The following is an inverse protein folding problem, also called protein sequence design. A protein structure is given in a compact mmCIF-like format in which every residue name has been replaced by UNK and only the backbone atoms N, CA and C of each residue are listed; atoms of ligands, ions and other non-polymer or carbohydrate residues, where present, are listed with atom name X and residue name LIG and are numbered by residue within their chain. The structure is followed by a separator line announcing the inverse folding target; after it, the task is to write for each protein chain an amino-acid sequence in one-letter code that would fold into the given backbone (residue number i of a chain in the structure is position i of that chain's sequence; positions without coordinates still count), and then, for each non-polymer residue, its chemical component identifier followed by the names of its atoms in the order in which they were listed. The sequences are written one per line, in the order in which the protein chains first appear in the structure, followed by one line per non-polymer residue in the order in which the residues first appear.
data_IF_777947451650
#
_entry.id   IF_777947451650
#
_cell.length_a   1.000
_cell.length_b   1.000
_cell.length_c   1.000
_cell.angle_alpha   90.00
_cell.angle_beta   90.00
_cell.angle_gamma   90.00
#
_symmetry.space_group_name_H-M   'P 1'
#
loop_
_entity.id
_entity.type
_entity.pdbx_description
1 polymer ?
#
# COMPACT_ATOMS: atom_id res chain seq x y z
N UNK A 1 14.78 -28.58 -17.28
CA UNK A 1 14.74 -27.23 -16.14
C UNK A 1 15.08 -26.18 -15.78
N UNK A 2 16.91 -26.11 -16.13
CA UNK A 2 17.77 -24.70 -16.11
C UNK A 2 17.14 -24.11 -17.40
N UNK A 3 16.78 -24.37 -18.52
CA UNK A 3 16.36 -23.63 -19.50
C UNK A 3 15.28 -23.02 -19.37
N UNK A 4 14.06 -23.27 -18.98
CA UNK A 4 12.75 -22.73 -18.75
C UNK A 4 12.95 -21.48 -17.52
N UNK A 5 13.86 -22.18 -16.83
CA UNK A 5 14.13 -21.21 -15.68
C UNK A 5 14.74 -20.09 -16.28
N UNK A 6 15.54 -20.24 -17.08
CA UNK A 6 16.38 -19.06 -18.10
C UNK A 6 15.49 -18.49 -19.03
N UNK A 7 14.80 -18.82 -19.59
CA UNK A 7 13.22 -18.32 -20.06
C UNK A 7 12.21 -17.40 -19.16
N UNK A 8 12.31 -17.65 -17.95
CA UNK A 8 11.19 -17.16 -16.49
C UNK A 8 12.29 -16.15 -16.64
N UNK A 9 13.49 -16.07 -16.18
CA UNK A 9 14.58 -15.20 -15.57
C UNK A 9 14.84 -14.00 -17.14
N UNK A 10 14.49 -14.47 -18.05
CA UNK A 10 14.48 -13.23 -19.38
C UNK A 10 13.33 -12.36 -19.34
N UNK A 11 12.61 -13.22 -19.13
CA UNK A 11 10.83 -12.58 -19.08
C UNK A 11 10.82 -11.38 -18.07
N UNK A 12 11.87 -11.75 -16.57
CA UNK A 12 11.44 -10.60 -15.86
C UNK A 12 12.66 -9.78 -16.01
N UNK A 13 13.26 -9.95 -16.63
CA UNK A 13 14.45 -8.80 -16.93
C UNK A 13 13.75 -7.83 -17.74
N UNK A 14 13.01 -8.73 -18.92
CA UNK A 14 12.50 -7.67 -19.62
C UNK A 14 11.11 -6.52 -19.09
N UNK A 15 10.39 -7.49 -18.38
CA UNK A 15 9.49 -6.71 -17.20
C UNK A 15 9.99 -5.65 -16.60
N UNK A 16 11.36 -5.88 -15.81
CA UNK A 16 11.70 -4.79 -14.76
C UNK A 16 12.32 -3.99 -15.67
N UNK A 17 13.04 -4.14 -16.67
CA UNK A 17 13.61 -3.48 -17.63
C UNK A 17 12.22 -2.54 -18.40
N UNK A 18 11.88 -2.91 -18.80
CA UNK A 18 10.34 -2.09 -19.34
C UNK A 18 9.26 -1.19 -17.83
N UNK A 19 9.43 -1.72 -17.08
CA UNK A 19 8.98 -0.74 -15.56
C UNK A 19 10.02 0.19 -15.51
N UNK A 20 11.44 -0.21 -15.24
CA UNK A 20 12.60 0.80 -14.86
C UNK A 20 12.19 2.21 -16.22
N UNK A 21 12.11 1.55 -17.45
CA UNK A 21 12.07 2.82 -18.39
C UNK A 21 10.48 3.90 -17.89
N UNK A 22 9.75 3.01 -17.81
CA UNK A 22 7.96 3.84 -17.80
C UNK A 22 8.45 4.83 -16.39
N UNK A 23 8.69 4.16 -15.39
CA UNK A 23 9.17 4.96 -14.31
C UNK A 23 9.73 6.00 -14.10
N UNK A 24 10.87 6.02 -14.72
CA UNK A 24 12.22 6.84 -14.78
C UNK A 24 11.58 8.08 -16.70
N UNK A 25 10.23 7.80 -16.83
CA UNK A 25 10.57 8.40 -17.92
C UNK A 25 10.50 10.06 -17.71
N UNK A 26 10.95 10.82 -18.62
CA UNK A 26 11.17 12.95 -18.22
C UNK A 26 12.46 12.79 -17.46
N UNK A 27 13.03 11.73 -16.83
CA UNK A 27 13.88 12.10 -15.54
C UNK A 27 15.54 12.24 -16.67
N UNK A 28 16.78 12.88 -16.26
CA UNK A 28 17.76 12.52 -17.12
C UNK A 28 18.13 11.47 -16.61
N UNK A 29 19.39 11.11 -17.81
CA UNK A 29 19.84 9.52 -18.15
C UNK A 29 20.67 8.67 -16.51
N UNK A 30 21.21 10.11 -16.04
CA UNK A 30 21.63 9.48 -14.36
C UNK A 30 20.55 9.33 -13.87
N UNK A 31 19.50 9.87 -13.74
CA UNK A 31 18.19 9.55 -12.73
C UNK A 31 17.58 8.84 -13.42
N UNK A 32 17.45 8.42 -14.71
CA UNK A 32 17.02 6.72 -15.13
C UNK A 32 17.83 5.76 -14.45
N UNK A 33 19.32 5.50 -15.05
CA UNK A 33 19.82 4.82 -14.10
C UNK A 33 19.68 4.35 -12.48
N UNK A 34 19.82 5.31 -11.71
CA UNK A 34 19.31 5.21 -10.71
C UNK A 34 18.35 4.81 -10.10
N UNK A 35 17.36 4.78 -10.75
CA UNK A 35 15.89 4.48 -10.73
C UNK A 35 15.81 3.25 -10.66
N UNK A 36 16.46 2.35 -12.19
CA UNK A 36 16.96 1.21 -12.61
C UNK A 36 17.49 0.61 -11.26
N UNK A 37 19.09 1.10 -10.90
CA UNK A 37 19.61 0.91 -10.14
C UNK A 37 18.95 0.33 -8.59
N UNK A 38 18.43 1.16 -8.29
CA UNK A 38 17.45 1.33 -6.73
C UNK A 38 16.46 -0.04 -6.76
N UNK A 39 15.78 0.11 -8.04
CA UNK A 39 14.30 -1.25 -8.23
C UNK A 39 15.12 -2.52 -8.36
N UNK A 40 16.06 -2.50 -8.98
CA UNK A 40 17.22 -3.87 -9.17
C UNK A 40 17.05 -4.13 -8.02
N UNK A 41 18.14 -3.63 -7.10
CA UNK A 41 18.41 -3.76 -6.07
C UNK A 41 17.32 -3.94 -5.06
N UNK A 42 16.34 -3.21 -5.04
CA UNK A 42 15.52 -3.34 -4.10
C UNK A 42 14.59 -4.85 -3.93
N UNK A 43 14.31 -4.83 -5.17
CA UNK A 43 13.55 -6.16 -5.48
C UNK A 43 14.38 -7.32 -5.58
N UNK A 44 15.60 -7.67 -5.92
CA UNK A 44 16.88 -8.29 -5.75
C UNK A 44 17.25 -8.81 -4.58
N UNK A 45 17.09 -8.02 -3.19
CA UNK A 45 17.68 -8.55 -1.92
C UNK A 45 16.46 -8.07 -1.16
N UNK A 46 15.12 -7.72 -1.52
CA UNK A 46 13.95 -7.39 -0.28
C UNK A 46 15.01 -6.20 1.01
N UNK A 47 15.66 -5.86 0.88
CA UNK A 47 16.61 -4.31 1.53
C UNK A 47 16.65 -2.98 1.48
N UNK A 48 16.35 -2.21 2.25
CA UNK A 48 16.37 -0.88 1.85
C UNK A 48 18.11 -0.75 2.20
N UNK A 49 18.71 -1.25 2.36
CA UNK A 49 20.42 -0.92 2.82
C UNK A 49 20.87 -0.35 1.47
N UNK A 50 20.91 0.74 1.15
CA UNK A 50 22.09 1.26 0.10
C UNK A 50 23.32 0.86 -0.18
N UNK A 51 23.83 0.19 0.80
CA UNK A 51 24.96 -0.41 0.74
C UNK A 51 24.94 -1.47 0.31
N UNK A 52 24.25 -2.71 0.86
CA UNK A 52 23.58 -4.16 0.44
C UNK A 52 22.94 -4.07 -1.53
N UNK A 53 21.97 -2.84 -1.58
CA UNK A 53 21.62 -2.72 -3.20
C UNK A 53 22.97 -2.32 -3.83
N UNK A 54 24.19 -1.46 -3.30
CA UNK A 54 25.49 -1.21 -4.05
C UNK A 54 26.23 -2.41 -4.23
N UNK A 55 26.42 -3.14 -3.27
CA UNK A 55 27.10 -4.58 -3.48
C UNK A 55 26.18 -5.64 -4.55
N UNK A 56 25.39 -5.44 -4.06
CA UNK A 56 24.16 -6.40 -5.47
C UNK A 56 24.38 -6.01 -6.91
N UNK A 57 23.84 -4.72 -7.19
CA UNK A 57 23.79 -4.69 -8.81
C UNK A 57 25.15 -4.09 -9.00
N UNK A 58 26.42 -4.50 -8.60
CA UNK A 58 27.57 -4.53 -9.25
C UNK A 58 27.94 -3.91 -10.19
N UNK A 59 28.17 -2.17 -9.95
CA UNK A 59 28.91 -1.46 -10.87
C UNK A 59 30.27 -2.19 -11.04
N UNK A 60 30.64 -1.72 -12.24
CA UNK A 60 31.89 -1.65 -13.03
C UNK A 60 32.77 -0.68 -12.09
N UNK A 61 32.75 -0.01 -10.78
CA UNK A 61 33.45 0.62 -9.69
C UNK A 61 33.43 -0.35 -9.02
N UNK A 62 34.07 0.43 -7.58
CA UNK A 62 33.95 -0.08 -6.53
C UNK A 62 32.33 0.13 -5.42
N UNK A 63 32.27 -0.95 -4.59
CA UNK A 63 30.92 -0.86 -4.03
C UNK A 63 30.41 0.68 -2.95
N UNK A 64 32.29 0.80 -2.58
CA UNK A 64 31.99 2.70 -1.69
C UNK A 64 31.29 3.60 -2.77
N UNK A 65 32.24 3.37 -4.09
CA UNK A 65 31.91 4.35 -5.14
C UNK A 65 29.81 4.32 -5.83
N UNK A 66 29.48 2.90 -5.74
CA UNK A 66 28.16 2.81 -6.31
C UNK A 66 27.18 3.49 -4.79
N UNK A 67 28.10 3.23 -3.79
CA UNK A 67 27.21 3.77 -3.13
C UNK A 67 27.02 5.20 -2.02
N UNK A 68 28.22 5.84 -2.72
CA UNK A 68 28.57 7.28 -2.56
C UNK A 68 26.78 7.86 -3.63
N UNK A 69 27.56 7.27 -4.94
CA UNK A 69 26.27 7.35 -6.01
C UNK A 69 24.57 7.64 -5.69
N UNK A 70 24.63 6.21 -4.87
CA UNK A 70 23.37 6.03 -4.80
C UNK A 70 22.90 7.06 -3.58
N UNK A 71 23.61 7.24 -2.46
CA UNK A 71 23.34 8.28 -1.45
C UNK A 71 23.03 9.40 -2.10
N UNK A 72 23.86 9.79 -2.99
CA UNK A 72 23.99 11.47 -3.49
C UNK A 72 22.27 11.58 -4.21
N UNK A 73 22.01 11.02 -5.09
CA UNK A 73 21.22 10.92 -5.38
C UNK A 73 19.57 10.67 -4.79
N UNK A 74 19.59 9.79 -3.53
CA UNK A 74 18.41 10.26 -2.71
C UNK A 74 18.79 11.23 -2.10
N UNK A 75 19.34 11.97 -1.78
CA UNK A 75 19.02 13.74 -1.74
C UNK A 75 18.37 14.75 -2.17
N UNK A 76 18.01 14.22 -3.41
CA UNK A 76 17.49 14.62 -4.58
C UNK A 76 15.84 15.27 -4.17
N UNK A 77 15.43 16.78 -4.36
CA UNK A 77 13.93 16.95 -3.90
C UNK A 77 12.76 16.25 -5.10
N UNK A 78 13.22 15.63 -6.13
CA UNK A 78 12.15 15.25 -6.97
C UNK A 78 12.05 14.16 -7.42
N UNK A 79 11.68 13.13 -6.32
CA UNK A 79 11.65 12.06 -6.83
C UNK A 79 10.50 11.69 -6.33
N UNK A 80 9.93 11.96 -4.93
CA UNK A 80 8.19 11.68 -4.47
C UNK A 80 7.48 12.20 -5.14
N UNK A 81 7.44 13.44 -5.73
CA UNK A 81 6.86 13.83 -6.81
C UNK A 81 5.99 13.38 -8.16
N UNK A 82 7.73 13.13 -8.72
CA UNK A 82 7.86 11.79 -9.53
C UNK A 82 7.25 10.68 -9.89
N UNK A 83 7.44 10.08 -8.92
CA UNK A 83 6.79 8.67 -8.43
C UNK A 83 5.62 8.53 -8.25
N UNK A 84 4.66 9.89 -7.21
CA UNK A 84 3.60 9.62 -7.27
C UNK A 84 2.63 9.91 -8.37
N UNK A 85 3.36 10.96 -9.36
CA UNK A 85 2.71 10.97 -10.52
C UNK A 85 2.65 9.94 -11.63
N UNK A 86 3.39 9.12 -11.72
CA UNK A 86 4.18 7.99 -12.23
C UNK A 86 3.07 6.87 -11.28
N UNK A 87 2.77 6.91 -10.44
CA UNK A 87 1.77 5.72 -9.92
C UNK A 87 0.41 6.41 -10.73
N UNK A 88 0.21 7.23 -10.44
CA UNK A 88 -1.63 7.29 -11.05
C UNK A 88 -1.30 6.68 -12.81
N UNK A 89 -0.32 7.38 -13.30
CA UNK A 89 -0.50 6.50 -15.08
C UNK A 89 -0.04 4.95 -15.29
N UNK A 90 0.38 4.52 -13.90
CA UNK A 90 0.92 3.35 -13.93
C UNK A 90 -0.37 2.01 -13.44
N UNK A 91 -1.27 2.31 -12.61
CA UNK A 91 -2.22 2.35 -12.06
C UNK A 91 -3.52 1.97 -12.98
N UNK A 92 -3.52 3.35 -13.36
CA UNK A 92 -4.89 3.81 -14.16
C UNK A 92 -5.37 2.69 -15.01
N UNK A 93 -5.37 2.10 -16.01
CA UNK A 93 -5.49 1.23 -16.72
C UNK A 93 -5.96 -0.45 -16.10
N UNK A 94 -5.78 -0.38 -14.26
CA UNK A 94 -6.51 -1.50 -13.64
C UNK A 94 -7.68 -0.78 -12.86
N UNK A 95 -7.69 0.50 -12.58
CA UNK A 95 -8.71 1.05 -11.74
C UNK A 95 -9.93 0.59 -12.66
N UNK A 96 -11.51 0.46 -12.09
CA UNK A 96 -12.49 0.37 -12.22
C UNK A 96 -13.72 1.07 -11.15
N UNK A 97 -14.81 0.71 -11.43
CA UNK A 97 -16.12 1.69 -10.25
C UNK A 97 -15.92 0.30 -9.38
N UNK A 98 -15.59 -0.82 -8.93
CA UNK A 98 -15.81 -1.96 -8.55
C UNK A 98 -14.08 -2.01 -7.67
N UNK A 99 -13.32 -1.05 -8.16
CA UNK A 99 -12.31 -0.82 -7.35
C UNK A 99 -11.92 -0.10 -5.59
N UNK A 100 -11.87 -0.98 -4.93
CA UNK A 100 -11.60 -0.30 -3.70
C UNK A 100 -10.34 0.57 -3.06
N UNK A 101 -10.22 1.39 -2.92
CA UNK A 101 -9.10 1.79 -2.53
C UNK A 101 -8.76 2.10 -0.52
N UNK A 102 -8.21 1.05 -0.45
CA UNK A 102 -7.73 0.75 1.36
C UNK A 102 -6.79 1.98 1.48
N UNK A 103 -7.10 2.89 2.44
CA UNK A 103 -6.61 3.46 2.99
C UNK A 103 -6.09 3.48 4.32
N UNK A 104 -4.79 3.57 4.45
CA UNK A 104 -5.00 2.74 6.32
C UNK A 104 -3.16 3.69 6.50
N UNK A 105 -2.89 3.90 8.02
CA UNK A 105 -1.79 4.90 8.48
C UNK A 105 -1.22 3.56 8.82
N UNK A 106 0.24 3.55 9.17
CA UNK A 106 1.57 3.02 9.14
C UNK A 106 2.32 3.73 10.43
N UNK A 107 3.24 3.14 10.69
CA UNK A 107 4.15 3.63 11.32
C UNK A 107 5.51 2.61 10.84
N UNK A 108 6.83 3.84 11.41
CA UNK A 108 8.28 3.06 10.98
C UNK A 108 9.09 3.63 12.22
N UNK A 109 9.34 2.17 12.86
CA UNK A 109 9.64 2.37 14.57
C UNK A 109 11.04 2.64 14.22
N UNK A 110 11.94 3.28 15.06
CA UNK A 110 13.05 3.56 15.08
C UNK A 110 13.93 3.51 16.65
N UNK A 111 13.33 2.80 17.84
CA UNK A 111 13.50 2.61 18.75
C UNK A 111 15.07 3.33 19.18
N UNK A 112 16.17 2.38 18.64
CA UNK A 112 17.24 3.05 18.72
C UNK A 112 18.00 4.50 17.97
N UNK A 113 17.23 4.96 16.89
CA UNK A 113 18.03 5.92 16.47
C UNK A 113 17.97 7.33 17.74
N UNK A 114 18.89 8.39 17.29
CA UNK A 114 18.82 9.24 17.82
C UNK A 114 19.49 10.70 16.72
N UNK A 115 19.98 10.14 15.84
CA UNK A 115 20.25 11.73 14.87
C UNK A 115 19.76 12.06 13.31
N UNK A 116 18.82 10.80 13.39
CA UNK A 116 18.11 11.02 12.52
C UNK A 116 16.75 11.85 12.24
N UNK A 117 16.62 12.96 11.10
CA UNK A 117 16.15 14.27 10.52
C UNK A 117 14.63 13.70 11.08
N UNK A 118 14.33 14.59 11.19
CA UNK A 118 12.17 13.82 11.53
C UNK A 118 12.29 13.37 12.56
N UNK A 119 13.06 12.45 13.30
CA UNK A 119 12.71 11.90 14.37
C UNK A 119 11.76 12.56 15.38
N UNK A 120 10.97 11.33 15.80
CA UNK A 120 9.73 12.02 16.82
C UNK A 120 9.28 10.68 17.73
N UNK A 121 8.47 11.45 18.62
CA UNK A 121 7.44 10.12 19.35
C UNK A 121 6.44 10.06 18.02
N UNK A 122 6.25 8.57 18.12
CA UNK A 122 4.91 8.01 17.78
C UNK A 122 4.25 6.89 17.79
N UNK A 123 3.39 6.58 17.86
CA UNK A 123 2.81 5.42 18.72
C UNK A 123 2.78 4.21 17.55
N UNK A 124 3.41 3.47 18.36
CA UNK A 124 3.76 2.00 17.61
C UNK A 124 2.36 1.09 17.77
N UNK A 125 1.54 0.59 16.82
CA UNK A 125 0.33 -0.04 16.56
C UNK A 125 0.89 -1.13 16.50
N UNK A 126 1.59 -1.62 17.18
CA UNK A 126 1.95 -2.83 16.73
C UNK A 126 2.46 -3.53 18.18
N UNK A 127 3.23 -2.75 18.79
CA UNK A 127 3.71 -3.32 20.19
C UNK A 127 2.71 -2.55 21.15
N UNK A 128 1.60 -1.49 21.05
CA UNK A 128 0.74 -0.61 21.69
C UNK A 128 1.23 0.56 22.58
N UNK A 129 2.56 0.86 22.40
CA UNK A 129 3.85 1.96 22.69
C UNK A 129 3.96 2.89 21.99
N UNK A 130 4.27 4.23 22.42
CA UNK A 130 5.19 5.00 21.80
C UNK A 130 6.85 4.78 21.72
N UNK A 131 7.21 5.13 20.21
CA UNK A 131 8.32 4.68 20.31
C UNK A 131 8.90 6.07 19.25
N UNK A 132 10.41 6.24 18.86
CA UNK A 132 11.55 6.81 18.54
C UNK A 132 10.73 6.72 16.50
N UNK A 133 10.08 7.23 15.77
CA UNK A 133 9.61 7.29 13.75
C UNK A 133 9.56 7.92 13.29
N UNK A 134 8.54 7.66 12.26
CA UNK A 134 7.86 8.29 11.58
C UNK A 134 6.68 7.87 10.92
N UNK A 135 5.76 8.50 10.72
CA UNK A 135 4.37 8.39 10.37
C UNK A 135 4.39 7.65 8.75
N UNK A 136 3.16 6.75 8.53
CA UNK A 136 3.28 6.77 7.44
C UNK A 136 1.86 6.02 6.83
N UNK A 137 1.61 6.89 5.72
CA UNK A 137 0.19 7.11 4.93
C UNK A 137 0.16 6.11 3.95
N UNK A 138 -0.85 4.97 3.74
CA UNK A 138 -0.60 4.15 2.76
C UNK A 138 -2.06 4.41 1.72
N UNK A 139 -1.90 3.74 0.58
CA UNK A 139 -3.62 3.40 -0.76
C UNK A 139 -3.00 2.33 -1.14
N UNK A 140 -3.84 1.32 -1.22
CA UNK A 140 -3.72 -0.20 -1.99
C UNK A 140 -5.10 0.00 -2.65
N UNK A 141 -4.80 -0.21 -3.55
CA UNK A 141 -6.25 -0.66 -4.94
C UNK A 141 -6.17 -2.02 -5.03
N UNK A 142 -7.46 -2.27 -4.26
CA UNK A 142 -7.78 -4.08 -4.41
C UNK A 142 -9.48 -3.78 -5.36
N UNK A 143 -8.33 -4.39 -6.27
CA UNK A 143 -9.25 -3.98 -8.34
C UNK A 143 -9.31 -5.96 -8.34
N UNK A 144 -10.53 -5.64 -9.08
CA UNK A 144 -10.76 -7.19 -10.05
C UNK A 144 -10.13 -7.43 -11.20
N UNK A 145 -9.68 -8.57 -11.12
CA UNK A 145 -8.55 -8.82 -12.22
C UNK A 145 -8.85 -10.49 -12.82
N UNK A 146 -9.12 -10.89 -14.26
CA UNK A 146 -9.83 -12.09 -14.55
C UNK A 146 -10.81 -12.55 -13.30
N UNK A 147 -10.65 -13.98 -13.28
CA UNK A 147 -11.12 -14.65 -12.02
C UNK A 147 -10.96 -14.43 -10.55
N UNK A 148 -10.36 -13.57 -10.48
CA UNK A 148 -9.45 -13.16 -8.94
C UNK A 148 -9.25 -11.46 -8.75
N UNK A 149 -8.46 -11.19 -7.88
CA UNK A 149 -8.28 -9.35 -7.59
C UNK A 149 -6.88 -9.55 -7.59
N UNK A 150 -6.17 -7.57 -7.62
CA UNK A 150 -5.31 -7.61 -7.87
C UNK A 150 -5.05 -7.21 -6.42
N UNK A 151 -4.22 -6.87 -5.41
CA UNK A 151 -3.56 -5.51 -4.79
C UNK A 151 -2.70 -4.78 -5.35
N UNK A 152 -2.85 -3.72 -5.49
CA UNK A 152 -1.64 -2.74 -5.93
C UNK A 152 -1.45 -1.67 -4.57
N UNK A 153 -0.19 -1.32 -4.28
CA UNK A 153 0.13 -0.71 -2.93
C UNK A 153 0.45 0.94 -4.28
N UNK A 154 -0.29 1.71 -4.14
CA UNK A 154 -0.33 3.22 -5.19
C UNK A 154 -0.06 3.81 -4.49
N UNK A 155 0.19 4.01 -3.40
CA UNK A 155 0.71 5.22 -2.40
C UNK A 155 1.80 5.10 -1.10
N UNK A 156 2.05 5.31 -1.15
CA UNK A 156 2.88 5.68 0.14
C UNK A 156 4.33 6.78 0.46
N UNK A 157 3.45 7.36 1.79
CA UNK A 157 4.12 8.62 2.24
C UNK A 157 4.81 8.70 3.31
N UNK A 158 6.24 8.76 3.45
CA UNK A 158 6.46 8.91 5.08
C UNK A 158 6.46 10.15 5.64
N UNK A 159 6.73 10.59 6.69
CA UNK A 159 5.56 11.57 7.06
C UNK A 159 6.32 11.76 8.39
N UNK A 160 7.16 13.21 8.53
CA UNK A 160 7.79 14.00 9.84
C UNK A 160 6.63 14.95 10.37
N UNK A 161 5.56 14.96 11.03
CA UNK A 161 4.80 16.00 11.15
C UNK A 161 5.43 17.32 11.29
N UNK A 162 6.90 16.85 12.28
CA UNK A 162 7.49 18.49 12.95
C UNK A 162 8.69 18.84 12.00
N UNK A 163 8.29 18.45 10.18
CA UNK A 163 9.27 19.05 9.36
C UNK A 163 8.26 18.91 7.81
N UNK A 164 7.08 18.57 8.18
CA UNK A 164 6.23 18.96 6.34
C UNK A 164 5.32 20.22 7.31
N UNK A 165 5.02 20.75 6.04
CA UNK A 165 3.97 22.06 6.32
C UNK A 165 2.68 21.87 6.68
N UNK A 166 2.58 20.59 5.71
CA UNK A 166 1.03 19.92 6.27
C UNK A 166 0.48 18.84 6.37
N UNK A 167 -0.31 18.58 7.48
CA UNK A 167 -0.59 17.61 8.29
C UNK A 167 -0.72 16.39 7.58
N UNK A 168 -0.54 15.19 7.85
CA UNK A 168 -0.61 13.79 7.71
C UNK A 168 -2.25 13.57 6.74
N UNK A 169 -3.27 14.33 7.40
CA UNK A 169 -4.34 14.24 6.99
C UNK A 169 -4.82 15.06 5.38
N UNK A 170 -3.58 16.49 5.32
CA UNK A 170 -4.29 16.62 4.41
C UNK A 170 -3.19 16.52 2.95
N UNK A 171 -2.13 15.76 3.01
CA UNK A 171 -1.25 14.81 2.57
C UNK A 171 -2.18 13.91 2.10
N UNK A 172 -2.81 13.21 2.63
CA UNK A 172 -4.02 11.87 2.53
C UNK A 172 -5.29 12.51 1.77
N UNK A 173 -5.81 13.47 1.75
CA UNK A 173 -6.88 14.12 1.25
C UNK A 173 -6.07 15.12 -0.13
N UNK A 174 -5.64 15.57 -0.08
CA UNK A 174 -4.83 16.17 -1.80
C UNK A 174 -4.71 14.80 -2.64
N UNK A 175 -3.92 13.80 -2.09
CA UNK A 175 -3.78 12.72 -2.76
C UNK A 175 -4.73 11.75 -3.09
N UNK A 176 -6.58 12.07 -2.32
CA UNK A 176 -7.47 11.26 -2.79
C UNK A 176 -8.18 12.32 -4.24
N UNK A 177 -8.13 13.64 -4.17
CA UNK A 177 -8.19 14.34 -4.75
C UNK A 177 -7.77 14.15 -5.95
N UNK A 178 -6.26 13.99 -5.88
CA UNK A 178 -5.60 13.77 -7.50
C UNK A 178 -5.81 12.37 -8.02
N UNK A 179 -5.77 11.31 -7.13
CA UNK A 179 -6.72 9.76 -7.38
C UNK A 179 -8.25 10.26 -8.04
N UNK A 180 -9.12 10.87 -7.30
CA UNK A 180 -10.92 11.01 -7.81
C UNK A 180 -10.58 11.96 -9.44
N UNK A 181 -9.39 12.83 -9.62
CA UNK A 181 -9.15 12.78 -11.13
C UNK A 181 -8.82 12.74 -11.86
N UNK A 182 -7.53 11.43 -11.50
CA UNK A 182 -6.84 10.72 -12.43
C UNK A 182 -7.81 9.69 -13.22
N UNK A 183 -8.58 9.33 -12.20
CA UNK A 183 -9.63 7.88 -12.15
C UNK A 183 -10.84 8.26 -12.47
N UNK A 184 -10.97 9.53 -12.87
CA UNK A 184 -12.89 9.93 -13.17
C UNK A 184 -13.57 9.68 -11.93
N UNK A 185 -13.45 9.46 -10.39
CA UNK A 185 -14.46 9.19 -9.58
C UNK A 185 -14.69 7.88 -9.42
N UNK A 186 -13.74 6.86 -10.23
CA UNK A 186 -14.22 5.35 -9.98
C UNK A 186 -12.99 4.79 -8.79
N UNK A 187 -14.00 4.05 -8.21
CA UNK A 187 -13.90 3.28 -7.18
C UNK A 187 -14.74 3.44 -5.87
N UNK A 188 -14.06 3.17 -4.77
CA UNK A 188 -14.68 2.96 -3.20
C UNK A 188 -13.34 3.49 -2.03
N UNK A 189 -13.53 4.30 -1.30
CA UNK A 189 -12.74 4.47 -0.17
C UNK A 189 -12.57 3.70 1.10
N UNK A 190 -11.90 3.01 1.58
CA UNK A 190 -11.85 2.15 3.04
C UNK A 190 -11.49 2.45 3.64
N UNK A 191 -11.78 2.97 5.11
CA UNK A 191 -11.29 3.00 6.21
C UNK A 191 -11.53 2.62 7.41
N UNK A 192 -10.45 2.37 8.12
CA UNK A 192 -10.49 1.64 9.80
C UNK A 192 -11.08 2.91 10.62
N UNK A 193 -11.82 2.20 11.85
CA UNK A 193 -12.30 3.00 12.82
C UNK A 193 -11.03 4.28 13.30
N UNK A 194 -9.83 4.59 12.97
CA UNK A 194 -9.32 5.19 13.48
C UNK A 194 -9.61 7.10 12.82
N UNK A 195 -9.96 6.88 11.80
CA UNK A 195 -10.61 7.84 10.31
C UNK A 195 -11.88 7.86 10.72
N UNK A 196 -12.40 7.69 12.12
CA UNK A 196 -13.79 8.16 11.99
C UNK A 196 -13.53 9.81 12.45
N UNK A 197 -13.20 10.63 11.80
CA UNK A 197 -13.40 11.97 12.00
C UNK A 197 -14.02 12.85 11.41
N UNK A 198 -14.35 13.70 11.74
CA UNK A 198 -15.89 14.07 10.76
C UNK A 198 -15.56 15.71 9.88
N UNK A 199 -14.42 15.59 10.03
CA UNK A 199 -13.73 17.11 8.75
C UNK A 199 -13.56 15.93 7.67
N UNK A 200 -12.74 14.83 8.00
CA UNK A 200 -12.80 13.67 6.70
C UNK A 200 -14.04 12.84 6.17
N UNK A 201 -15.02 12.90 7.06
CA UNK A 201 -16.62 12.46 6.29
C UNK A 201 -17.27 14.00 5.83
N UNK A 202 -16.97 15.08 5.76
CA UNK A 202 -17.14 16.70 5.27
C UNK A 202 -16.44 16.10 3.96
N UNK A 203 -14.92 16.34 4.06
CA UNK A 203 -14.16 16.33 2.52
C UNK A 203 -14.92 15.28 2.17
N UNK A 204 -15.10 14.09 2.39
CA UNK A 204 -15.38 12.90 1.24
C UNK A 204 -16.97 13.34 1.17
N UNK A 205 -17.65 13.45 1.76
CA UNK A 205 -19.02 13.92 0.87
C UNK A 205 -19.02 14.88 0.44
N UNK A 206 -18.52 16.64 0.69
CA UNK A 206 -18.46 17.57 -0.12
C UNK A 206 -17.55 17.37 -1.43
N UNK A 207 -17.01 16.44 -1.79
CA UNK A 207 -16.53 16.33 -3.11
C UNK A 207 -17.08 15.10 -3.71
N UNK A 208 -17.62 14.48 -3.29
CA UNK A 208 -19.07 13.25 -3.94
C UNK A 208 -18.08 12.12 -4.29
N UNK A 209 -16.78 11.71 -3.35
CA UNK A 209 -16.27 11.13 -3.22
C UNK A 209 -16.93 9.39 -2.44
N UNK A 210 -16.95 8.27 -3.31
CA UNK A 210 -17.51 7.42 -2.40
C UNK A 210 -16.79 6.58 -1.25
N UNK A 211 -17.41 6.34 -0.16
CA UNK A 211 -16.55 6.21 0.86
C UNK A 211 -17.23 4.95 2.13
N UNK A 212 -16.43 4.29 2.53
CA UNK A 212 -16.98 3.38 3.97
C UNK A 212 -15.90 3.46 5.16
N UNK A 213 -16.21 3.74 5.93
CA UNK A 213 -15.55 4.30 7.23
C UNK A 213 -16.06 3.68 8.16
N UNK A 214 -15.02 2.61 9.19
CA UNK A 214 -15.98 1.97 9.78
C UNK A 214 -15.81 3.28 11.40
N UNK A 215 -16.93 3.12 11.89
CA UNK A 215 -17.91 3.91 12.83
C UNK A 215 -16.98 3.61 14.15
N UNK A 216 -16.89 4.50 15.58
CA UNK A 216 -16.25 3.77 16.48
C UNK A 216 -17.48 3.74 17.65
N UNK A 217 -18.75 4.92 17.54
CA UNK A 217 -20.24 3.96 17.99
C UNK A 217 -20.47 5.53 18.94
N UNK A 218 -19.65 6.26 19.04
CA UNK A 218 -19.88 6.91 19.86
C UNK A 218 -20.38 8.84 19.83
N UNK A 219 -20.09 8.52 18.16
CA UNK A 219 -21.09 9.94 18.06
C UNK A 219 -22.60 10.70 18.27
N UNK A 220 -22.18 11.63 18.26
CA UNK A 220 -23.81 12.64 18.24
C UNK A 220 -24.38 12.24 16.61
N UNK A 221 -25.36 12.44 16.85
CA UNK A 221 -26.02 12.64 15.09
C UNK A 221 -27.02 13.48 15.67
N UNK A 222 -27.01 14.22 13.94
CA UNK A 222 -28.36 15.22 13.79
C UNK A 222 -29.53 15.69 13.29
N UNK A 223 -30.48 15.26 14.26
CA UNK A 223 -31.85 14.97 13.63
C UNK A 223 -33.15 16.04 13.69
N UNK A 224 -33.24 17.20 12.87
CA UNK A 224 -33.65 18.09 13.02
C UNK A 224 -32.85 19.43 13.58
N UNK A 225 -33.03 19.85 14.80
CA UNK A 225 -32.28 20.44 15.40
C UNK A 225 -31.44 20.11 16.71
N UNK A 226 -32.05 18.89 17.35
CA UNK A 226 -31.24 18.49 17.99
C UNK A 226 -30.07 17.46 17.69
N UNK A 227 -29.08 17.30 18.65
CA UNK A 227 -28.32 15.95 18.39
C UNK A 227 -28.76 15.25 19.60
N UNK A 228 -28.55 13.98 18.99
CA UNK A 228 -29.07 12.44 19.67
C UNK A 228 -27.89 11.49 19.34
N UNK A 229 -28.45 10.40 21.26
CA UNK A 229 -27.20 9.92 21.51
C UNK A 229 -27.62 8.80 20.41
N UNK A 230 -26.11 8.75 19.52
CA UNK A 230 -25.63 7.21 18.68
C UNK A 230 -26.44 6.05 19.20
N UNK A 231 -26.56 5.40 20.18
CA UNK A 231 -27.16 4.31 20.59
C UNK A 231 -28.47 4.41 21.13
N UNK A 232 -29.30 5.57 20.88
CA UNK A 232 -30.47 5.96 20.98
C UNK A 232 -31.08 5.81 19.37
N UNK A 233 -30.48 6.18 18.59
CA UNK A 233 -30.37 5.94 17.13
C UNK A 233 -30.61 4.24 16.53
N UNK A 234 -29.37 3.66 16.83
CA UNK A 234 -29.18 2.37 16.90
C UNK A 234 -29.96 1.55 17.59
N UNK A 235 -31.22 1.72 18.97
CA UNK A 235 -31.86 0.86 19.07
C UNK A 235 -33.36 0.98 18.67
N UNK A 236 -33.05 2.56 17.90
CA UNK A 236 -34.92 2.68 17.16
C UNK A 236 -34.69 1.51 16.11
N UNK A 237 -33.11 1.42 15.37
CA UNK A 237 -33.34 0.57 14.38
C UNK A 237 -34.13 -0.69 14.20
N UNK A 238 -34.77 -1.11 13.47
CA UNK A 238 -35.05 -2.49 12.68
C UNK A 238 -33.95 -3.43 11.85
N UNK A 239 -33.54 -4.67 11.92
CA UNK A 239 -32.87 -5.49 11.48
C UNK A 239 -32.97 -5.97 11.04
N UNK A 240 -33.56 -5.57 9.01
CA UNK A 240 -34.32 -6.69 8.57
C UNK A 240 -33.68 -7.32 7.86
N UNK A 241 -32.11 -6.93 7.57
CA UNK A 241 -31.23 -7.68 6.57
C UNK A 241 -30.36 -8.55 6.80
N UNK A 242 -29.91 -10.40 6.35
CA UNK A 242 -29.41 -10.56 6.68
C UNK A 242 -28.28 -10.98 5.74
N UNK A 243 -27.18 -11.10 6.19
CA UNK A 243 -26.19 -11.73 5.34
C UNK A 243 -25.06 -12.59 5.47
N UNK A 244 -24.38 -13.47 4.62
CA UNK A 244 -23.12 -14.00 5.43
C UNK A 244 -22.08 -13.47 6.28
N UNK A 245 -21.98 -14.01 7.00
CA UNK A 245 -20.66 -13.81 8.33
C UNK A 245 -19.27 -13.74 7.40
N UNK A 246 -18.18 -13.65 7.64
CA UNK A 246 -16.72 -14.30 7.62
C UNK A 246 -16.53 -15.84 8.06
N UNK A 247 -17.08 -16.15 8.31
CA UNK A 247 -16.99 -17.33 9.55
C UNK A 247 -18.07 -18.89 9.07
N UNK A 248 -17.56 -19.58 9.02
CA UNK A 248 -18.71 -20.96 9.14
C UNK A 248 -20.08 -20.46 10.60
N UNK A 249 -21.48 -20.92 10.07
CA UNK A 249 -22.45 -20.50 10.50
C UNK A 249 -22.31 -18.80 11.74
N UNK A 250 -21.86 -18.18 10.56
CA UNK A 250 -21.82 -16.60 11.37
C UNK A 250 -22.86 -15.94 10.61
N UNK A 251 -23.70 -14.86 10.82
CA UNK A 251 -24.48 -13.95 10.30
C UNK A 251 -24.71 -12.79 10.35
N UNK A 252 -24.31 -11.87 9.96
CA UNK A 252 -24.61 -10.42 10.01
C UNK A 252 -25.91 -10.07 9.71
N UNK A 253 -26.55 -9.59 10.45
CA UNK A 253 -28.18 -9.07 11.05
C UNK A 253 -27.81 -7.28 11.12
N UNK A 254 -28.15 -6.45 9.99
CA UNK A 254 -28.09 -5.71 9.57
C UNK A 254 -28.83 -4.62 9.45
N UNK A 255 -28.91 -3.43 9.63
CA UNK A 255 -29.92 -2.27 9.52
C UNK A 255 -29.47 -1.09 9.06
N UNK A 256 -29.72 0.23 7.90
CA UNK A 256 -29.40 1.25 7.89
C UNK A 256 -30.59 2.46 7.98
N UNK A 257 -30.03 3.34 8.08
CA UNK A 257 -30.45 4.60 8.43
C UNK A 257 -29.96 5.60 7.71
N UNK A 258 -30.38 6.48 6.90
CA UNK A 258 -29.64 8.06 6.70
C UNK A 258 -29.61 9.15 8.28
N UNK A 259 -28.28 9.54 7.90
CA UNK A 259 -27.81 10.25 9.28
C UNK A 259 -27.13 11.86 8.98
N UNK A 260 -27.46 12.82 9.50
CA UNK A 260 -26.76 13.67 9.63
C UNK A 260 -25.34 13.88 10.22
N UNK A 261 -24.37 14.07 9.78
CA UNK A 261 -23.20 14.19 10.53
C UNK A 261 -22.26 15.52 10.83
N UNK A 262 -22.60 16.43 11.82
CA UNK A 262 -22.16 17.33 12.29
C UNK A 262 -20.40 17.58 11.68
N UNK A 263 -20.45 18.74 11.38
CA UNK A 263 -18.57 18.98 10.76
C UNK A 263 -18.19 19.91 11.50
N UNK A 264 -19.17 20.77 11.95
CA UNK A 264 -18.66 22.14 13.08
C UNK A 264 -17.95 21.14 14.03
N UNK A 265 -16.70 22.01 14.64
CA UNK A 265 -16.03 21.74 15.74
C UNK A 265 -17.12 21.87 17.20
N UNK A 266 -18.46 22.75 17.24
CA UNK A 266 -18.91 22.63 18.82
C UNK A 266 -20.49 22.74 18.20
N UNK A 267 -21.38 21.88 18.93
CA UNK A 267 -22.88 21.84 18.69
C UNK A 267 -23.46 22.70 18.84
N UNK A 268 -24.17 22.49 17.80
CA UNK A 268 -24.85 24.28 17.95
C UNK A 268 -26.74 24.35 16.62
N UNK A 269 -27.49 25.31 17.13
CA UNK A 269 -28.67 24.56 16.43
C UNK A 269 -28.30 24.71 14.63
N UNK A 270 -27.65 25.73 14.62
CA UNK A 270 -27.35 26.00 13.14
C UNK A 270 -25.90 25.24 12.32
N UNK A 271 -25.66 24.34 13.02
CA UNK A 271 -24.45 23.79 12.55
C UNK A 271 -24.54 22.80 11.35
N UNK A 272 -23.74 23.10 10.87
CA UNK A 272 -23.21 22.35 8.78
C UNK A 272 -23.17 20.61 9.72
N UNK A 273 -23.91 19.92 8.38
CA UNK A 273 -24.08 18.70 8.45
C UNK A 273 -24.08 18.11 7.27
N UNK A 274 -23.47 17.05 7.01
CA UNK A 274 -23.87 16.60 5.83
C UNK A 274 -24.32 15.12 6.05
N UNK A 275 -24.98 14.64 5.33
CA UNK A 275 -25.63 13.40 5.03
C UNK A 275 -24.94 12.29 5.01
N UNK A 276 -24.83 11.28 5.91
CA UNK A 276 -24.16 9.97 5.53
C UNK A 276 -25.27 8.87 5.45
N UNK A 277 -25.27 7.21 5.00
CA UNK A 277 -25.85 6.07 5.39
C UNK A 277 -25.38 5.61 6.52
N UNK A 278 -26.18 5.24 7.38
CA UNK A 278 -25.47 4.68 8.50
C UNK A 278 -25.08 3.00 8.37
N UNK A 279 -24.47 2.23 8.12
CA UNK A 279 -25.11 0.72 8.13
C UNK A 279 -24.53 -0.37 9.75
N UNK A 280 -25.60 -0.47 10.61
CA UNK A 280 -25.05 -1.76 11.94
C UNK A 280 -25.53 -2.77 11.07
N UNK A 281 -24.58 -3.34 12.08
CA UNK A 281 -24.02 -5.09 11.93
C UNK A 281 -24.11 -5.59 13.03
N UNK A 282 -25.03 -6.48 13.64
CA UNK A 282 -24.93 -7.95 14.84
C UNK A 282 -24.50 -9.05 14.33
N UNK A 283 -23.38 -9.25 14.58
CA UNK A 283 -22.80 -10.34 14.24
C UNK A 283 -23.13 -11.64 15.35
N UNK A 284 -24.02 -12.55 14.42
CA UNK A 284 -24.78 -13.70 14.89
C UNK A 284 -23.77 -15.04 14.98
N UNK A 285 -23.41 -16.06 16.08
CA UNK A 285 -23.06 -17.04 15.34
C UNK A 285 -23.25 -18.33 16.34
N UNK A 286 -23.54 -19.25 15.89
CA UNK A 286 -24.66 -20.43 16.81
C UNK A 286 -25.95 -19.43 16.88
N UNK A 287 -26.45 -18.85 16.44
CA UNK A 287 -27.71 -17.80 17.26
C UNK A 287 -27.46 -16.99 18.45
N UNK A 288 -25.80 -16.47 18.74
CA UNK A 288 -25.89 -16.28 20.06
C UNK A 288 -24.87 -14.71 19.00
N UNK A 289 -25.21 -13.61 19.71
CA UNK A 289 -24.68 -12.27 19.07
C UNK A 289 -23.22 -12.24 19.99
N UNK A 290 -22.72 -12.21 18.51
CA UNK A 290 -20.62 -11.75 18.90
C UNK A 290 -19.95 -10.60 19.21
N UNK A 291 -19.81 -10.21 20.28
CA UNK A 291 -18.96 -8.90 20.23
C UNK A 291 -20.06 -7.51 20.38
N UNK A 292 -19.54 -6.78 20.40
CA UNK A 292 -20.77 -5.44 20.56
C UNK A 292 -20.85 -5.18 18.85
N UNK A 293 -22.27 -4.12 18.53
CA UNK A 293 -22.38 -3.97 17.54
C UNK A 293 -21.45 -3.10 16.70
N UNK A 294 -21.60 -3.66 15.61
CA UNK A 294 -20.34 -2.79 14.63
C UNK A 294 -21.19 -2.09 13.35
N UNK A 295 -20.88 -0.54 12.63
CA UNK A 295 -20.94 0.64 12.25
C UNK A 295 -20.15 0.90 11.27
N UNK A 296 -20.64 0.71 10.45
CA UNK A 296 -20.32 1.84 9.14
C UNK A 296 -21.00 2.99 8.58
N UNK A 297 -19.88 4.15 8.62
CA UNK A 297 -20.31 5.28 7.67
C UNK A 297 -20.84 5.11 6.24
N UNK A 298 -21.48 4.98 5.15
CA UNK A 298 -20.63 5.22 4.16
C UNK A 298 -21.78 6.46 3.13
N UNK A 299 -21.27 6.77 2.09
CA UNK A 299 -21.58 7.56 1.15
C UNK A 299 -21.23 6.79 -0.52
N UNK A 300 -22.28 6.80 -1.25
CA UNK A 300 -22.19 6.00 -2.42
C UNK A 300 -22.64 6.92 -3.71
N UNK A 301 -22.84 7.08 -5.11
CA UNK A 301 -22.75 7.64 -5.72
C UNK A 301 -24.23 7.77 -6.33
N UNK A 302 -24.80 6.43 -5.93
CA UNK A 302 -26.50 6.35 -6.52
C UNK A 302 -27.36 6.85 -4.97
N UNK A 303 -28.19 8.03 -4.95
CA UNK A 303 -28.93 7.79 -4.19
C UNK A 303 -30.25 7.17 -4.02
N UNK A 304 -29.89 6.85 -4.69
CA UNK A 304 -31.73 5.70 -5.23
C UNK A 304 -31.35 4.53 -5.00
N UNK A 305 -29.92 3.44 -4.32
CA UNK A 305 -29.75 2.24 -4.02
C UNK A 305 -30.53 1.70 -3.20
N UNK A 306 -31.14 0.25 -2.98
CA UNK A 306 -31.83 -0.11 -2.74
C UNK A 306 -30.88 -0.65 -1.34
N UNK A 307 -32.13 -0.49 0.03
CA UNK A 307 -30.99 -0.64 1.52
C UNK A 307 -30.38 -1.57 1.37
N UNK A 308 -30.49 -2.83 1.14
CA UNK A 308 -30.16 -4.32 1.54
C UNK A 308 -28.72 -4.41 0.01
N UNK A 309 -28.96 -3.59 -0.82
CA UNK A 309 -27.96 -3.03 -1.77
C UNK A 309 -26.78 -2.74 -1.42
N UNK A 310 -27.42 -1.34 -0.72
CA UNK A 310 -25.95 -0.40 0.55
C UNK A 310 -25.61 -1.24 1.63
N UNK A 311 -26.40 -2.02 2.36
CA UNK A 311 -25.89 -2.70 3.07
C UNK A 311 -25.13 -3.91 2.91
N UNK A 312 -25.10 -4.96 1.59
CA UNK A 312 -24.39 -5.58 0.99
C UNK A 312 -23.15 -4.72 0.54
N UNK A 313 -23.26 -3.87 -0.12
CA UNK A 313 -22.05 -2.87 -0.67
C UNK A 313 -21.22 -2.55 0.85
N UNK A 314 -21.73 -2.11 1.42
CA UNK A 314 -21.20 -1.48 2.65
C UNK A 314 -19.88 -2.39 3.22
N UNK A 315 -20.83 -3.22 3.57
CA UNK A 315 -20.35 -4.99 4.13
C UNK A 315 -19.02 -5.27 3.11
N UNK A 316 -19.46 -5.85 2.08
CA UNK A 316 -18.49 -6.55 1.06
C UNK A 316 -17.09 -5.23 0.90
N UNK A 317 -17.09 -3.92 0.53
CA UNK A 317 -16.30 -3.60 0.70
C UNK A 317 -15.47 -3.10 2.43
N UNK A 318 -16.00 -2.60 3.07
CA UNK A 318 -15.43 -3.13 4.91
C UNK A 318 -14.15 -4.61 4.70
N UNK A 319 -14.72 -5.46 4.23
CA UNK A 319 -14.57 -6.85 4.30
C UNK A 319 -12.93 -6.69 3.89
N UNK A 320 -12.98 -5.85 2.84
CA UNK A 320 -11.96 -5.99 1.57
C UNK A 320 -10.42 -5.39 2.32
N UNK A 321 -11.11 -4.13 3.45
CA UNK A 321 -10.28 -3.37 3.84
C UNK A 321 -8.75 -4.09 4.52
N UNK A 322 -9.06 -5.38 5.21
CA UNK A 322 -8.29 -6.16 5.86
C UNK A 322 -7.24 -6.80 4.56
N UNK A 323 -7.17 -6.58 3.48
CA UNK A 323 -6.17 -7.10 2.26
C UNK A 323 -4.86 -6.35 2.57
N UNK A 324 -5.08 -4.91 3.41
CA UNK A 324 -3.80 -3.99 3.41
C UNK A 324 -2.68 -4.58 4.71
N UNK A 325 -3.36 -5.50 5.65
CA UNK A 325 -2.24 -5.93 6.54
C UNK A 325 -1.04 -6.82 5.96
N UNK A 326 -1.65 -7.73 5.22
CA UNK A 326 -0.66 -8.45 4.07
C UNK A 326 0.34 -7.44 3.50
N UNK A 327 -0.48 -6.42 3.09
CA UNK A 327 0.52 -5.10 2.32
C UNK A 327 1.59 -4.91 3.21
N UNK A 328 1.15 -4.48 4.51
CA UNK A 328 1.84 -3.75 5.40
C UNK A 328 3.20 -5.51 5.82
N UNK A 329 2.25 -6.13 5.96
CA UNK A 329 3.68 -7.32 7.12
C UNK A 329 4.19 -7.65 5.88
N UNK A 330 3.83 -7.69 4.54
CA UNK A 330 5.37 -7.67 3.58
C UNK A 330 6.27 -6.76 3.39
N UNK A 331 5.89 -5.17 3.90
CA UNK A 331 6.77 -3.77 3.63
C UNK A 331 7.47 -4.30 5.26
N UNK A 332 6.73 -4.63 6.05
CA UNK A 332 7.45 -4.27 7.22
C UNK A 332 8.78 -5.79 7.35
N UNK A 333 7.97 -7.07 6.83
CA UNK A 333 9.25 -7.90 7.15
C UNK A 333 10.05 -8.76 5.59
N UNK A 334 9.30 -8.72 4.89
CA UNK A 334 10.21 -9.27 3.70
C UNK A 334 10.94 -8.33 3.07
N UNK A 335 10.38 -7.24 2.55
CA UNK A 335 11.12 -5.71 2.46
C UNK A 335 11.76 -4.96 3.20
N UNK A 336 11.78 -5.25 4.47
CA UNK A 336 12.40 -4.94 5.79
C UNK A 336 12.54 -3.24 5.89
N UNK A 337 11.15 -2.60 5.23
CA UNK A 337 10.88 -1.10 5.75
C UNK A 337 11.48 -0.75 6.63
N UNK A 338 11.48 -1.08 7.96
CA UNK A 338 12.20 -0.74 9.41
C UNK A 338 13.27 -0.42 9.55
N UNK A 339 14.05 -1.28 8.25
CA UNK A 339 15.66 -1.02 8.46
C UNK A 339 15.94 0.06 7.59
N UNK A 340 15.49 1.00 7.03
CA UNK A 340 15.58 2.22 6.42
C UNK A 340 16.41 2.91 7.18
N UNK A 341 18.22 3.52 7.10
CA UNK A 341 19.05 4.10 7.85
C UNK A 341 19.87 5.39 7.42
N UNK A 342 18.61 5.95 6.81
CA UNK A 342 19.49 7.39 6.05
C UNK A 342 18.77 8.52 6.74
N UNK A 343 20.33 9.09 7.35
CA UNK A 343 20.38 10.52 8.16
C UNK A 343 19.24 11.68 7.79
N UNK A 344 19.48 12.09 6.75
CA UNK A 344 18.61 13.01 5.99
C UNK A 344 16.83 12.30 5.74
N UNK A 345 15.95 13.23 5.80
CA UNK A 345 14.66 12.99 5.70
C UNK A 345 14.25 13.23 4.34
N UNK A 346 14.94 13.94 3.80
CA UNK A 346 14.52 13.95 2.36
C UNK A 346 14.99 12.67 1.60
N UNK A 347 16.62 11.87 2.22
CA UNK A 347 16.52 10.64 2.03
C UNK A 347 15.55 9.18 2.32
N UNK A 348 15.06 9.55 3.18
CA UNK A 348 14.26 8.77 3.94
C UNK A 348 12.70 8.57 3.06
N UNK A 349 12.57 9.96 2.50
CA UNK A 349 10.92 10.17 1.67
C UNK A 349 11.35 9.43 0.53
N UNK A 350 12.84 10.04 -0.52
CA UNK A 350 12.59 8.99 -1.43
C UNK A 350 13.21 7.82 -1.58
N UNK A 351 13.48 7.14 -0.54
CA UNK A 351 13.38 5.76 -0.40
C UNK A 351 12.98 5.45 -0.37
N UNK A 352 11.52 5.63 1.05
CA UNK A 352 10.37 5.02 0.93
C UNK A 352 9.17 4.94 -0.44
N UNK A 353 9.59 5.75 -1.24
CA UNK A 353 8.92 6.18 -2.62
C UNK A 353 9.26 5.06 -3.28
N UNK A 354 10.64 5.11 -3.46
CA UNK A 354 11.58 3.92 -4.32
C UNK A 354 10.83 2.40 -3.65
N UNK A 355 10.77 1.89 -2.70
CA UNK A 355 10.40 1.34 -2.07
C UNK A 355 8.81 0.25 -2.42
N UNK A 356 8.25 1.86 -2.22
CA UNK A 356 6.84 1.37 -2.74
C UNK A 356 6.32 0.89 -4.49
N UNK A 357 7.53 1.66 -4.92
CA UNK A 357 7.45 1.14 -6.30
C UNK A 357 7.95 -0.19 -6.59
N UNK A 358 8.84 -0.95 -5.96
CA UNK A 358 9.63 -2.14 -5.87
C UNK A 358 7.92 -2.47 -5.58
N UNK A 359 7.50 -2.64 -4.60
CA UNK A 359 6.40 -3.51 -4.13
C UNK A 359 5.07 -3.45 -4.86
N UNK A 360 5.08 -2.26 -5.76
CA UNK A 360 3.95 -2.37 -6.70
C UNK A 360 4.21 -2.85 -8.25
N UNK A 361 5.91 -3.31 -8.43
CA UNK A 361 5.77 -4.13 -9.15
C UNK A 361 5.74 -5.51 -9.29
N UNK A 362 6.82 -6.05 -7.55
CA UNK A 362 6.00 -7.01 -6.82
C UNK A 362 4.78 -7.54 -7.07
N UNK A 363 3.73 -6.38 -6.08
CA UNK A 363 2.26 -6.71 -6.65
C UNK A 363 1.76 -7.05 -7.60
N UNK A 364 2.05 -6.26 -8.90
CA UNK A 364 1.68 -6.49 -10.30
C UNK A 364 2.15 -7.58 -10.53
N UNK A 365 3.15 -8.36 -10.90
CA UNK A 365 3.90 -9.19 -11.21
C UNK A 365 2.73 -10.61 -11.05
N UNK A 366 1.75 -10.44 -10.08
CA UNK A 366 0.58 -11.57 -9.69
C UNK A 366 0.20 -11.55 -11.06
N UNK A 367 -0.38 -10.18 -12.52
CA UNK A 367 -0.40 -10.92 -13.91
C UNK A 367 -0.18 -12.10 -14.37
N UNK A 368 1.50 -12.45 -14.19
CA UNK A 368 2.60 -13.17 -14.65
C UNK A 368 2.78 -14.69 -14.19
N UNK A 369 1.30 -15.16 -12.64
CA UNK A 369 1.93 -16.30 -12.32
C UNK A 369 1.86 -17.34 -12.84
N UNK A 370 1.14 -17.75 -13.54
CA UNK A 370 1.65 -18.47 -14.81
C UNK A 370 2.80 -18.94 -15.14
N UNK A 371 3.87 -17.87 -15.66
CA UNK A 371 4.83 -17.97 -16.85
C UNK A 371 5.53 -18.03 -15.04
N UNK A 372 5.27 -17.10 -14.10
CA UNK A 372 6.34 -18.05 -12.67
C UNK A 372 6.02 -18.75 -12.14
N UNK A 373 5.05 -20.05 -12.37
CA UNK A 373 4.94 -21.17 -11.75
C UNK A 373 5.47 -22.47 -12.68
N UNK A 374 5.73 -21.78 -14.20
CA UNK A 374 6.41 -22.50 -15.03
C UNK A 374 7.96 -22.76 -14.79
N UNK A 375 8.44 -21.68 -14.80
CA UNK A 375 9.79 -21.63 -14.48
C UNK A 375 10.42 -21.90 -12.75
N UNK A 376 9.49 -21.10 -11.79
CA UNK A 376 9.59 -21.79 -10.40
C UNK A 376 8.64 -22.65 -9.90
N UNK A 377 7.84 -23.66 -10.11
CA UNK A 377 6.63 -24.45 -9.97
C UNK A 377 6.94 -24.47 -8.08
N UNK A 378 8.04 -24.86 -7.57
CA UNK A 378 8.56 -25.34 -6.15
C UNK A 378 8.59 -24.02 -5.11
N UNK A 379 8.44 -22.70 -6.04
CA UNK A 379 8.66 -21.59 -5.13
C UNK A 379 6.86 -20.72 -5.63
N UNK A 380 6.56 -21.27 -6.44
CA UNK A 380 4.62 -20.43 -6.66
C UNK A 380 3.95 -21.77 -6.22
N UNK A 381 4.21 -22.99 -6.47
CA UNK A 381 3.34 -24.02 -6.10
C UNK A 381 3.61 -24.88 -4.66
N UNK A 382 3.56 -24.45 -3.72
CA UNK A 382 4.06 -24.69 -2.04
C UNK A 382 2.68 -25.64 -1.79
N UNK A 383 3.47 -26.93 -0.80
CA UNK A 383 2.56 -27.89 -0.27
C UNK A 383 2.55 -27.09 1.19
N UNK A 384 1.43 -27.68 2.59
CA UNK A 384 1.22 -27.18 3.09
C UNK A 384 2.39 -27.97 4.12
N UNK A 385 2.95 -29.15 4.29
CA UNK A 385 4.13 -29.95 4.73
C UNK A 385 5.42 -29.22 5.21
N UNK A 386 5.90 -28.44 4.22
CA UNK A 386 6.96 -27.30 4.31
C UNK A 386 7.50 -26.02 5.59
N UNK A 387 6.56 -26.16 6.36
CA UNK A 387 6.64 -24.92 7.33
C UNK A 387 8.01 -24.68 8.45
N UNK A 388 8.25 -23.37 8.06
CA UNK A 388 8.37 -22.59 9.11
C UNK A 388 8.11 -20.69 8.76
N UNK A 389 7.58 -20.74 7.88
CA UNK A 389 7.61 -19.17 6.96
C UNK A 389 6.43 -19.07 6.51
N UNK A 390 5.75 -17.69 6.54
CA UNK A 390 4.15 -17.37 6.04
C UNK A 390 4.28 -17.41 4.37
N UNK A 391 4.64 -18.47 3.80
CA UNK A 391 4.77 -18.46 2.40
C UNK A 391 3.28 -18.53 1.89
N UNK A 392 2.17 -18.86 2.74
CA UNK A 392 0.64 -19.45 2.50
C UNK A 392 0.26 -18.14 1.75
N UNK A 393 0.87 -16.82 1.26
CA UNK A 393 0.52 -15.89 0.26
C UNK A 393 1.49 -15.65 -0.76
N UNK A 394 0.47 -15.84 -2.08
CA UNK A 394 0.66 -15.67 -3.28
C UNK A 394 2.16 -14.32 -3.69
N UNK A 395 1.92 -13.07 -3.39
CA UNK A 395 2.54 -12.17 -2.90
C UNK A 395 3.72 -12.56 -2.66
N UNK A 396 4.33 -12.51 -1.32
CA UNK A 396 5.44 -13.29 -1.19
C UNK A 396 6.26 -14.26 -1.97
N UNK A 397 5.68 -15.21 -2.47
CA UNK A 397 6.10 -16.23 -3.96
C UNK A 397 6.39 -15.42 -4.69
N UNK A 398 5.50 -14.62 -5.44
CA UNK A 398 6.35 -13.52 -6.25
C UNK A 398 7.18 -13.04 -5.96
N UNK A 399 7.48 -12.35 -4.90
CA UNK A 399 8.57 -11.33 -4.06
C UNK A 399 10.02 -12.73 -4.45
N UNK A 400 9.37 -13.91 -3.92
CA UNK A 400 10.79 -14.71 -3.70
C UNK A 400 11.57 -15.11 -5.37
N UNK A 401 10.33 -15.03 -6.37
CA UNK A 401 10.72 -15.61 -7.71
C UNK A 401 11.26 -14.39 -8.00
N UNK A 402 10.86 -13.24 -8.18
CA UNK A 402 11.32 -12.64 -8.55
C UNK A 402 13.06 -11.87 -8.27
N UNK A 403 13.26 -11.91 -6.63
CA UNK A 403 14.61 -11.96 -6.33
C UNK A 403 15.32 -12.86 -6.81
N UNK A 404 15.23 -14.03 -6.85
CA UNK A 404 15.67 -15.31 -7.47
C UNK A 404 16.24 -15.01 -9.34
N UNK A 405 14.93 -14.87 -10.37
CA UNK A 405 15.38 -14.25 -11.27
C UNK A 405 16.65 -12.83 -11.41
N UNK A 406 16.50 -12.10 -10.54
CA UNK A 406 17.64 -10.99 -10.12
C UNK A 406 18.69 -11.31 -9.83
N UNK A 407 18.37 -12.26 -9.39
CA UNK A 407 20.18 -12.70 -8.66
C UNK A 407 20.54 -13.60 -10.00
N UNK A 408 20.00 -14.38 -10.43
CA UNK A 408 20.62 -14.65 -12.40
C UNK A 408 21.04 -13.67 -12.69
N UNK A 409 20.45 -12.68 -13.20
CA UNK A 409 20.61 -11.42 -14.10
C UNK A 409 21.91 -10.74 -13.78
N UNK A 410 21.68 -10.93 -12.64
CA UNK A 410 22.79 -9.98 -11.67
C UNK A 410 24.80 -10.87 -12.32
N UNK A 411 24.02 -11.81 -11.77
CA UNK A 411 25.32 -13.08 -11.88
C UNK A 411 25.69 -13.41 -13.19
N UNK A 412 25.11 -13.07 -13.99
CA UNK A 412 25.28 -13.50 -15.65
C UNK A 412 26.11 -12.16 -15.60
N UNK A 413 25.63 -10.79 -15.40
CA UNK A 413 26.33 -9.99 -16.01
C UNK A 413 27.65 -9.92 -15.02
N UNK A 414 27.75 -10.56 -13.74
CA UNK A 414 29.37 -10.69 -13.29
C UNK A 414 30.02 -11.53 -14.00
N UNK A 415 29.51 -12.68 -14.50
CA UNK A 415 30.62 -13.18 -15.51
C UNK A 415 31.09 -12.86 -16.58
N UNK A 416 30.42 -12.30 -17.84
CA UNK A 416 30.53 -11.41 -19.04
C UNK A 416 31.71 -10.01 -18.46
N UNK A 417 31.09 -9.11 -17.29
CA UNK A 417 32.09 -8.31 -16.72
C UNK A 417 33.46 -9.08 -16.89
N UNK A 418 33.69 -9.96 -15.79
CA UNK A 418 35.06 -10.40 -15.49
C UNK A 418 35.45 -11.14 -16.63
N UNK A 419 34.81 -11.55 -17.67
CA UNK A 419 35.45 -12.33 -18.66
C UNK A 419 35.73 -10.90 -19.71
N UNK A 420 35.15 -9.83 -20.14
CA UNK A 420 36.14 -9.17 -21.05
C UNK A 420 36.87 -8.12 -20.15
N UNK A 421 37.67 -7.96 -18.39
CA UNK A 421 38.61 -7.72 -18.01
C UNK A 421 39.71 -8.89 -18.16
N UNK A 422 39.46 -10.20 -17.91
CA UNK A 422 40.19 -10.92 -18.25
C UNK A 422 40.80 -10.53 -19.92
N UNK A 423 40.11 -10.76 -20.78
CA UNK A 423 40.74 -10.36 -22.10
C UNK A 423 41.72 -9.10 -22.84
N UNK A 424 41.06 -8.37 -21.66
CA UNK A 424 41.42 -7.21 -21.77
C UNK A 424 43.18 -6.87 -20.78
N UNK A 425 43.38 -8.08 -20.05
CA UNK A 425 44.11 -8.19 -19.54
C UNK A 425 45.78 -8.93 -20.25
N UNK A 426 44.94 -9.56 -21.00
CA UNK A 426 45.46 -10.83 -21.68
C UNK A 426 46.09 -9.84 -22.89
N UNK A 427 45.17 -9.15 -23.70
CA UNK A 427 46.10 -8.04 -24.49
C UNK A 427 46.79 -7.26 -24.47
N UNK A 428 46.89 -7.02 -22.89
CA UNK A 428 47.98 -5.98 -22.59
C UNK A 428 49.23 -7.03 -22.24
N UNK A 429 49.45 -8.32 -22.41
CA UNK A 429 50.48 -8.87 -22.03
C UNK A 429 51.53 -9.24 -23.43
N UNK A 430 52.04 -8.08 -23.55
CA UNK A 430 52.78 -7.56 -24.80
C UNK A 430 53.79 -9.34 -24.36
N UNK A 431 54.21 -10.51 -24.66
CA UNK A 431 55.25 -11.21 -24.99
C UNK A 431 56.69 -10.64 -25.15
N UNK A 432 57.00 -10.35 -24.38
CA UNK A 432 58.75 -9.81 -25.13
C UNK A 432 59.31 -11.15 -25.16
#
# INVERSE_FOLDING_TARGET
MLLIQNETTEFVREKLSSFCKKTSEGLSKPKQKFIKDMLMGLCGTGSPSVHNISKFIQDNVSTKSSSERLYRNLSHNDYVEHIDKTFLKLVKPYITDETIFIVDESDIAKPYAKKMEGLQKIYNGSEGKSTNGYLLVNIVAYTPHKDSYMLLPIFSRLIAPNMEYDSAKQIMQDKIIDMELAFNGKGTYVFDRGFDDRKLIEFLSNNGIQFVIRGKGDRAVKEGFEEINFNKIVNEMKFKYELPGLKENEVFQCATRRINVRTDDHPSKKSNTVEVSLVVSRIFRKGFQKRNDFYLLCDFASQEMPDLELVAKAIAVYKKRWAIEEVHRQMKQSMRWENMRLGSYQGMKNLNALMALALFFIYMSKKYIAEFAVGFPKMINYKKEDLYIPKEFIYYRIAEVLSECIKFIVQYKRKLSLAERIDQHQMKIRLV
#
